data_IF_729399549823
#
_entry.id   IF_729399549823
#
_cell.length_a   1.000
_cell.length_b   1.000
_cell.length_c   1.000
_cell.angle_alpha   90.00
_cell.angle_beta   90.00
_cell.angle_gamma   90.00
#
_symmetry.space_group_name_H-M   'P 1'
#
loop_
_entity.id
_entity.type
_entity.pdbx_description
1 polymer ?
#
# COMPACT_ATOMS: atom_id res chain seq x y z
N UNK A 1 -1.51 -24.37 -18.83
CA UNK A 1 -1.69 -22.53 -18.23
C UNK A 1 0.05 -22.30 -18.66
N UNK A 2 0.55 -21.45 -19.52
CA UNK A 2 1.60 -20.84 -20.19
C UNK A 2 1.91 -20.09 -18.29
N UNK A 3 3.41 -20.34 -18.26
CA UNK A 3 4.12 -20.27 -17.47
C UNK A 3 4.65 -18.39 -18.07
N UNK A 4 4.11 -18.02 -16.19
CA UNK A 4 4.55 -16.15 -16.12
C UNK A 4 5.97 -16.26 -16.28
N UNK A 5 6.23 -14.98 -17.16
CA UNK A 5 8.03 -14.93 -17.24
C UNK A 5 8.25 -13.28 -16.65
N UNK A 6 9.29 -13.16 -16.12
CA UNK A 6 9.96 -12.07 -15.76
C UNK A 6 9.79 -10.55 -17.22
N UNK A 7 9.93 -11.11 -18.37
CA UNK A 7 10.43 -10.26 -19.58
C UNK A 7 8.82 -9.73 -19.84
N UNK A 8 7.85 -10.43 -20.18
CA UNK A 8 6.25 -10.05 -19.55
C UNK A 8 6.03 -8.42 -19.70
N UNK A 9 5.97 -7.75 -20.16
CA UNK A 9 5.43 -6.30 -20.63
C UNK A 9 3.95 -6.12 -19.72
N UNK A 10 3.41 -6.52 -20.33
CA UNK A 10 2.07 -6.17 -19.46
C UNK A 10 1.76 -6.74 -17.98
N UNK A 11 2.65 -7.63 -17.12
CA UNK A 11 2.29 -7.87 -15.91
C UNK A 11 4.02 -7.02 -15.11
N UNK A 12 5.04 -6.46 -16.07
CA UNK A 12 6.12 -6.16 -15.15
C UNK A 12 6.82 -5.32 -15.75
N UNK A 13 6.06 -4.45 -16.81
CA UNK A 13 6.66 -3.01 -17.46
C UNK A 13 6.82 -2.19 -16.86
N UNK A 14 5.77 -1.70 -15.85
CA UNK A 14 5.91 -0.64 -14.59
C UNK A 14 7.13 -1.18 -13.39
N UNK A 15 7.37 -2.54 -12.75
CA UNK A 15 8.00 -3.27 -11.29
C UNK A 15 9.03 -2.39 -11.75
N UNK A 16 9.50 -1.30 -11.01
CA UNK A 16 11.14 -1.04 -10.54
C UNK A 16 11.28 -1.45 -8.98
N UNK A 17 12.37 -1.75 -8.24
CA UNK A 17 12.68 -1.85 -7.10
C UNK A 17 14.26 -1.75 -7.14
N UNK A 18 14.86 -1.35 -5.85
CA UNK A 18 16.36 -1.21 -5.50
C UNK A 18 16.92 -2.66 -5.75
N UNK A 19 17.73 -2.89 -6.43
CA UNK A 19 18.49 -4.49 -6.54
C UNK A 19 17.69 -4.93 -7.91
N UNK A 20 17.23 -4.29 -8.70
CA UNK A 20 16.04 -5.30 -9.85
C UNK A 20 17.38 -5.60 -10.53
N UNK A 21 18.82 -4.84 -11.15
CA UNK A 21 19.80 -5.07 -12.29
C UNK A 21 20.54 -6.07 -11.68
N UNK A 22 20.86 -6.17 -10.71
CA UNK A 22 22.21 -7.09 -9.99
C UNK A 22 21.45 -8.62 -8.80
N UNK A 23 20.16 -8.59 -9.85
CA UNK A 23 19.85 -10.41 -9.30
C UNK A 23 20.32 -10.89 -9.87
N UNK A 24 20.38 -12.28 -8.86
CA UNK A 24 21.29 -13.53 -8.68
C UNK A 24 20.49 -14.39 -8.15
N UNK A 25 20.99 -15.73 -8.60
CA UNK A 25 19.83 -16.89 -7.87
C UNK A 25 20.39 -16.65 -6.26
N UNK A 26 21.55 -16.37 -6.09
CA UNK A 26 21.66 -16.41 -4.65
C UNK A 26 21.30 -14.41 -3.98
N UNK A 27 20.68 -14.05 -4.49
CA UNK A 27 19.87 -12.63 -3.96
C UNK A 27 18.74 -13.01 -2.93
N UNK A 28 19.07 -12.14 -1.83
CA UNK A 28 18.04 -11.83 -0.58
C UNK A 28 18.03 -10.36 -0.97
N UNK A 29 16.36 -10.51 -1.47
CA UNK A 29 15.72 -9.18 -1.67
C UNK A 29 14.94 -8.46 -0.54
N UNK A 30 15.21 -7.56 0.01
CA UNK A 30 14.34 -6.75 0.57
C UNK A 30 13.14 -5.64 0.44
N UNK A 31 11.82 -5.88 0.28
CA UNK A 31 11.31 -5.09 -0.26
C UNK A 31 10.50 -4.39 0.98
N UNK A 32 10.60 -3.16 0.53
CA UNK A 32 9.56 -1.99 1.80
C UNK A 32 8.62 -2.11 1.55
N UNK A 33 7.62 -2.03 2.33
CA UNK A 33 5.97 -1.95 2.00
C UNK A 33 5.67 -0.49 2.55
N UNK A 34 4.33 -0.18 1.51
CA UNK A 34 3.60 1.22 1.53
C UNK A 34 3.48 1.77 3.02
N UNK A 35 4.22 2.56 3.36
CA UNK A 35 3.85 3.22 5.22
C UNK A 35 2.29 3.49 5.12
N UNK A 36 2.14 4.62 4.03
CA UNK A 36 0.81 5.64 4.17
C UNK A 36 -0.28 4.72 4.24
N UNK A 37 -0.90 3.79 3.26
CA UNK A 37 -2.10 3.33 2.62
C UNK A 37 -2.64 2.30 3.54
N UNK A 38 -1.35 2.26 4.58
CA UNK A 38 -1.57 1.04 5.39
C UNK A 38 -3.12 1.23 6.38
N UNK A 39 -3.87 0.17 6.86
CA UNK A 39 -5.16 0.56 7.88
C UNK A 39 -4.55 0.99 8.85
N UNK A 40 -5.59 1.82 9.86
CA UNK A 40 -5.30 1.93 11.07
C UNK A 40 -6.54 1.16 11.44
N UNK A 41 -6.56 1.10 12.80
CA UNK A 41 -7.94 0.67 13.92
C UNK A 41 -8.85 2.07 13.33
N UNK A 42 -10.07 1.29 13.37
CA UNK A 42 -11.43 2.14 12.98
C UNK A 42 -11.38 3.70 13.36
N UNK A 43 -11.28 3.28 14.77
CA UNK A 43 -11.21 4.49 15.84
C UNK A 43 -10.43 6.01 14.92
N UNK A 44 -9.11 4.99 14.73
CA UNK A 44 -8.17 6.23 14.21
C UNK A 44 -8.46 6.50 13.28
N UNK A 45 -8.71 5.85 12.15
CA UNK A 45 -9.38 5.80 10.63
C UNK A 45 -10.08 6.83 10.93
N UNK A 46 -11.13 6.91 11.64
CA UNK A 46 -12.48 7.77 11.79
C UNK A 46 -11.78 9.06 11.65
N UNK A 47 -11.10 9.46 13.13
CA UNK A 47 -10.73 10.97 13.78
C UNK A 47 -9.58 11.45 12.85
N UNK A 48 -9.20 10.52 11.88
CA UNK A 48 -8.05 11.33 10.69
C UNK A 48 -8.41 11.60 9.68
N UNK A 49 -9.98 10.87 9.51
CA UNK A 49 -10.85 11.20 8.16
C UNK A 49 -11.85 12.38 8.68
N UNK A 50 -12.21 12.47 10.17
CA UNK A 50 -13.49 13.73 10.64
C UNK A 50 -12.50 14.67 10.33
N UNK A 51 -11.31 14.82 11.05
CA UNK A 51 -10.84 16.19 12.22
C UNK A 51 -9.81 16.60 10.78
N UNK A 52 -9.27 16.31 9.91
CA UNK A 52 -8.88 16.86 8.66
C UNK A 52 -9.58 17.85 7.57
N UNK A 53 -11.20 17.10 7.70
CA UNK A 53 -12.14 17.23 6.80
C UNK A 53 -13.17 18.55 7.95
N UNK A 54 -13.37 18.70 8.57
CA UNK A 54 -13.89 19.30 9.78
C UNK A 54 -12.99 21.11 9.83
N UNK A 55 -11.60 20.49 9.56
CA UNK A 55 -10.69 21.97 9.52
C UNK A 55 -10.75 22.56 8.16
N UNK A 56 -11.01 21.55 7.27
CA UNK A 56 -11.25 22.21 6.23
C UNK A 56 -12.30 23.00 5.68
N UNK A 57 -13.49 22.27 6.49
CA UNK A 57 -14.25 23.52 5.99
C UNK A 57 -14.77 24.10 6.93
N UNK A 58 -13.87 24.68 8.02
CA UNK A 58 -14.18 25.85 9.31
C UNK A 58 -14.00 26.94 8.99
N UNK A 59 -12.91 27.46 7.54
CA UNK A 59 -12.97 28.82 7.10
C UNK A 59 -14.39 29.49 6.66
N UNK A 60 -14.87 28.70 5.85
CA UNK A 60 -16.09 28.82 5.28
C UNK A 60 -17.83 29.47 5.93
N UNK A 61 -17.56 28.36 7.37
CA UNK A 61 -18.62 28.96 8.36
C UNK A 61 -18.18 28.98 9.63
N UNK A 62 -16.87 29.62 9.92
CA UNK A 62 -16.46 30.83 11.45
C UNK A 62 -16.80 31.89 10.42
N UNK A 63 -18.02 32.76 11.67
CA UNK A 63 -18.63 34.35 11.54
C UNK A 63 -16.67 35.36 12.04
N UNK A 64 -15.57 34.29 12.38
CA UNK A 64 -14.59 35.01 13.26
C UNK A 64 -13.59 35.30 12.05
N UNK A 65 -13.31 37.15 11.85
CA UNK A 65 -12.36 37.02 10.57
C UNK A 65 -10.45 37.24 10.74
N UNK A 66 -10.84 35.46 11.07
CA UNK A 66 -9.40 34.74 11.10
C UNK A 66 -8.39 35.65 9.50
N UNK A 67 -7.48 36.24 9.44
CA UNK A 67 -6.52 36.53 8.51
C UNK A 67 -6.67 35.25 7.81
N UNK A 68 -6.54 35.64 6.13
CA UNK A 68 -6.62 34.51 5.40
C UNK A 68 -5.05 33.68 5.21
N UNK A 69 -4.12 34.48 5.43
CA UNK A 69 -2.70 33.89 5.83
C UNK A 69 -2.91 33.03 7.29
N UNK A 70 -3.38 33.24 8.02
CA UNK A 70 -3.63 31.84 9.06
C UNK A 70 -4.72 30.80 9.32
N UNK A 71 -5.29 31.22 7.67
CA UNK A 71 -5.97 29.72 7.66
C UNK A 71 -5.24 29.06 6.73
N UNK A 72 -4.32 29.73 5.63
CA UNK A 72 -3.55 28.45 5.04
C UNK A 72 -2.59 27.95 5.74
N UNK A 73 -2.01 29.04 6.87
CA UNK A 73 -0.86 28.41 7.91
C UNK A 73 -1.86 26.86 8.45
N UNK A 74 -2.90 27.26 9.31
CA UNK A 74 -3.55 26.04 9.74
C UNK A 74 -3.59 24.85 8.76
N UNK A 75 -4.47 25.23 7.37
CA UNK A 75 -4.76 24.12 6.70
C UNK A 75 -2.92 23.58 6.38
N UNK A 76 -2.22 24.49 5.90
CA UNK A 76 -0.89 23.35 5.80
C UNK A 76 -0.46 22.55 6.72
N UNK A 77 -0.21 23.85 8.28
CA UNK A 77 -0.12 22.57 9.62
C UNK A 77 -0.63 21.19 9.61
N UNK A 78 -2.55 21.50 9.25
CA UNK A 78 -2.93 20.04 9.24
C UNK A 78 -2.84 19.31 8.19
N UNK A 79 -2.27 19.55 7.15
CA UNK A 79 -1.54 18.40 6.11
C UNK A 79 -0.06 18.28 6.52
N UNK A 80 0.13 18.45 7.36
CA UNK A 80 1.66 17.75 7.64
C UNK A 80 1.34 16.90 9.12
N UNK A 81 0.63 17.82 9.60
CA UNK A 81 -0.04 17.12 10.99
C UNK A 81 -0.48 15.38 10.79
N UNK A 82 -1.56 15.72 9.68
CA UNK A 82 -2.24 14.65 9.26
C UNK A 82 -1.41 13.30 8.38
N UNK A 83 -0.17 13.94 7.98
CA UNK A 83 0.87 12.93 7.21
C UNK A 83 1.79 12.29 8.70
N UNK A 84 2.27 13.28 9.52
CA UNK A 84 3.10 12.59 10.80
C UNK A 84 2.22 11.83 11.75
N UNK A 85 1.13 12.03 12.47
CA UNK A 85 0.09 11.46 12.98
C UNK A 85 -0.49 9.98 12.20
N UNK A 86 -0.80 9.86 10.77
CA UNK A 86 -0.88 8.77 10.08
C UNK A 86 0.48 8.00 10.55
N UNK A 87 1.58 8.78 10.43
CA UNK A 87 2.46 7.84 10.14
C UNK A 87 2.90 6.73 11.55
N UNK A 88 2.98 7.71 12.32
CA UNK A 88 3.15 7.63 13.96
C UNK A 88 1.59 6.62 14.69
N UNK A 89 0.59 6.64 14.51
CA UNK A 89 -0.42 5.67 14.34
C UNK A 89 0.42 4.27 13.74
N UNK A 90 0.37 4.17 12.16
CA UNK A 90 0.38 2.93 11.56
C UNK A 90 1.98 2.16 11.97
N UNK A 91 3.49 3.30 12.91
CA UNK A 91 3.79 2.87 13.54
C UNK A 91 3.90 2.00 14.49
N UNK A 92 2.88 2.99 15.99
CA UNK A 92 2.10 2.03 17.20
C UNK A 92 1.59 0.57 16.90
N UNK A 93 0.40 0.67 15.85
CA UNK A 93 -0.13 -0.07 15.85
C UNK A 93 0.25 -1.50 14.90
N UNK A 94 0.91 -1.19 13.96
CA UNK A 94 2.13 -2.11 13.33
C UNK A 94 3.25 -2.99 13.83
N UNK A 95 4.02 -1.48 14.88
CA UNK A 95 5.47 -1.91 14.97
C UNK A 95 6.31 -0.96 13.90
N UNK A 96 7.61 -0.68 14.27
CA UNK A 96 8.60 -0.17 13.50
C UNK A 96 8.67 -0.40 12.12
N UNK A 97 8.62 0.83 11.40
CA UNK A 97 9.56 1.06 9.62
C UNK A 97 10.31 -0.15 9.63
N UNK A 98 11.56 -0.52 10.55
CA UNK A 98 12.31 -1.75 9.91
C UNK A 98 12.00 -3.10 10.02
N UNK A 99 10.83 -3.35 10.79
CA UNK A 99 10.29 -4.86 10.80
C UNK A 99 9.44 -5.30 9.77
N UNK A 100 9.04 -4.09 8.64
CA UNK A 100 8.52 -3.63 7.45
C UNK A 100 9.24 -4.20 6.40
N UNK A 101 9.73 -4.93 5.79
CA UNK A 101 10.46 -5.75 4.87
C UNK A 101 9.84 -6.98 4.74
N UNK A 102 9.36 -7.21 3.70
CA UNK A 102 9.46 -8.36 2.62
C UNK A 102 10.54 -8.89 2.36
N UNK A 103 11.30 -9.86 2.80
CA UNK A 103 12.53 -10.58 2.05
C UNK A 103 12.26 -11.97 1.57
N UNK A 104 12.80 -11.70 0.50
CA UNK A 104 12.46 -13.03 -0.55
C UNK A 104 13.72 -13.42 -1.25
N UNK A 105 14.53 -14.77 -1.27
CA UNK A 105 15.47 -15.30 -1.94
C UNK A 105 15.04 -16.47 -2.16
N UNK A 106 15.60 -17.41 -3.51
CA UNK A 106 15.48 -18.74 -3.71
C UNK A 106 14.99 -19.81 -2.64
N UNK A 107 15.54 -19.78 -1.52
CA UNK A 107 15.01 -20.37 -0.68
C UNK A 107 14.15 -20.13 0.62
N UNK A 108 14.02 -18.96 0.75
CA UNK A 108 12.77 -18.47 1.85
C UNK A 108 12.28 -16.95 1.15
N UNK A 109 10.81 -16.91 1.75
CA UNK A 109 10.07 -15.86 1.78
C UNK A 109 9.40 -15.04 3.48
N UNK A 110 10.05 -14.23 3.73
CA UNK A 110 9.94 -13.75 5.17
C UNK A 110 9.07 -12.35 4.85
N UNK A 111 7.85 -12.93 5.76
CA UNK A 111 6.21 -11.56 5.76
C UNK A 111 6.68 -10.87 6.98
N UNK A 112 6.00 -9.88 6.89
CA UNK A 112 6.14 -9.03 7.83
C UNK A 112 4.72 -9.79 8.62
N UNK A 113 4.45 -10.02 9.82
CA UNK A 113 3.79 -11.09 10.54
C UNK A 113 2.47 -9.98 11.32
N UNK A 114 3.65 -8.64 11.29
CA UNK A 114 2.67 -7.69 12.30
C UNK A 114 1.47 -6.63 11.12
N UNK A 115 1.66 -7.48 9.78
CA UNK A 115 0.79 -6.70 8.48
C UNK A 115 -0.57 -7.98 8.46
N UNK A 116 -0.23 -9.07 8.99
CA UNK A 116 -1.22 -9.76 9.19
C UNK A 116 -2.32 -9.88 9.66
N UNK A 117 -3.62 -9.77 9.22
CA UNK A 117 -5.12 -9.57 10.12
C UNK A 117 -4.55 -11.13 11.11
N UNK A 118 -4.71 -10.82 12.28
CA UNK A 118 -4.94 -12.07 13.46
C UNK A 118 -3.43 -12.40 13.66
N UNK A 119 -2.37 -12.09 13.29
CA UNK A 119 -1.00 -12.84 13.46
C UNK A 119 -0.45 -12.21 14.55
N UNK A 120 0.70 -13.37 14.76
CA UNK A 120 1.50 -12.73 16.33
C UNK A 120 2.60 -11.22 15.39
N UNK A 121 2.73 -10.35 16.35
CA UNK A 121 3.90 -9.14 16.25
C UNK A 121 4.91 -10.11 15.88
N UNK A 122 5.63 -10.06 14.39
CA UNK A 122 7.18 -10.39 14.06
C UNK A 122 6.97 -11.19 12.61
N UNK A 123 8.36 -11.27 12.17
CA UNK A 123 8.56 -11.84 10.54
C UNK A 123 8.03 -13.50 10.96
N UNK A 124 7.31 -13.37 9.74
CA UNK A 124 7.20 -15.07 9.49
C UNK A 124 8.07 -15.77 8.31
N UNK A 125 8.58 -16.56 8.88
CA UNK A 125 9.99 -16.63 7.82
C UNK A 125 9.20 -18.00 6.94
N UNK A 126 9.19 -18.41 5.87
CA UNK A 126 8.42 -19.33 5.17
C UNK A 126 9.61 -20.07 3.95
N UNK A 127 9.76 -21.23 4.82
CA UNK A 127 10.68 -21.96 3.43
C UNK A 127 9.81 -22.21 1.86
N UNK A 128 10.44 -21.99 1.21
CA UNK A 128 10.17 -22.43 -0.18
C UNK A 128 9.69 -23.75 -0.65
N UNK A 129 9.56 -24.78 0.09
CA UNK A 129 9.17 -26.15 0.24
C UNK A 129 8.30 -26.53 1.02
N UNK A 130 8.19 -25.71 2.41
CA UNK A 130 6.89 -25.38 2.38
C UNK A 130 5.86 -24.75 2.49
N UNK A 131 5.97 -24.27 1.09
CA UNK A 131 4.98 -23.27 0.46
C UNK A 131 4.63 -24.59 -0.91
N UNK A 132 3.16 -25.09 -0.93
CA UNK A 132 2.07 -25.49 -2.01
C UNK A 132 2.16 -24.63 -2.88
N UNK A 133 1.30 -23.95 -2.82
CA UNK A 133 1.58 -22.72 -4.38
C UNK A 133 1.18 -21.27 -3.74
N UNK A 134 1.25 -20.39 -4.36
CA UNK A 134 0.72 -19.04 -4.24
C UNK A 134 -0.15 -18.64 -5.96
N UNK A 135 -1.41 -18.82 -5.44
CA UNK A 135 -2.59 -17.80 -5.76
C UNK A 135 -2.23 -16.28 -5.90
N UNK A 136 -2.19 -16.15 -7.14
CA UNK A 136 -2.16 -14.76 -7.59
C UNK A 136 -3.48 -13.85 -8.58
N UNK A 137 -4.31 -13.33 -7.62
CA UNK A 137 -5.24 -12.83 -7.90
C UNK A 137 -5.13 -11.22 -8.54
N UNK A 138 -5.56 -11.14 -9.75
CA UNK A 138 -5.41 -9.76 -11.21
C UNK A 138 -6.34 -9.63 -11.31
N UNK A 139 -6.71 -8.13 -12.36
CA UNK A 139 -7.69 -7.55 -13.48
C UNK A 139 -6.81 -6.85 -14.28
N UNK A 140 -7.25 -7.27 -15.22
CA UNK A 140 -6.98 -6.77 -17.04
C UNK A 140 -7.25 -4.81 -16.04
N UNK A 141 -6.19 -4.57 -16.84
CA UNK A 141 -6.11 -3.02 -16.93
C UNK A 141 -5.96 -2.55 -18.24
N UNK A 142 -6.60 -2.20 -18.83
CA UNK A 142 -6.85 -0.95 -20.66
C UNK A 142 -5.98 0.39 -19.82
N UNK A 143 -5.82 0.95 -20.22
CA UNK A 143 -5.07 1.82 -20.51
C UNK A 143 -4.08 2.69 -21.75
N UNK A 144 -4.55 3.21 -22.45
CA UNK A 144 -3.65 3.91 -23.39
C UNK A 144 -3.61 2.62 -24.56
N UNK A 145 -4.32 2.16 -24.63
CA UNK A 145 -4.23 0.38 -25.71
C UNK A 145 -3.32 -0.50 -25.10
N UNK A 146 -2.92 -0.25 -24.24
CA UNK A 146 -1.68 -1.50 -23.96
C UNK A 146 -2.45 -2.25 -22.43
N UNK A 147 -2.65 -3.64 -22.67
CA UNK A 147 -3.50 -4.43 -21.49
C UNK A 147 -2.08 -4.47 -20.63
N UNK A 148 -2.54 -4.18 -19.04
CA UNK A 148 -1.48 -4.30 -18.06
C UNK A 148 -2.85 -4.96 -17.21
N UNK A 149 -1.62 -6.05 -16.16
CA UNK A 149 -2.16 -7.16 -15.00
C UNK A 149 -2.17 -6.01 -13.66
N UNK A 150 -3.30 -6.07 -12.96
CA UNK A 150 -2.97 -4.97 -11.87
C UNK A 150 -3.37 -6.26 -10.90
N UNK A 151 -2.38 -6.36 -10.02
CA UNK A 151 -2.75 -7.41 -9.31
C UNK A 151 -2.64 -6.79 -8.00
N UNK A 152 -3.69 -7.76 -7.30
CA UNK A 152 -4.80 -7.20 -6.52
C UNK A 152 -4.35 -7.79 -4.68
N UNK A 153 -3.98 -9.39 -4.60
CA UNK A 153 -3.81 -10.34 -3.92
C UNK A 153 -3.14 -10.95 -4.27
N UNK A 154 -2.07 -11.91 -3.12
CA UNK A 154 -1.30 -13.14 -3.18
C UNK A 154 -1.82 -13.66 -2.44
N UNK A 155 -2.42 -15.07 -2.46
CA UNK A 155 -2.49 -16.49 -1.54
C UNK A 155 -1.28 -17.57 -1.28
N UNK A 156 -0.27 -16.97 -0.13
CA UNK A 156 0.31 -18.20 -0.42
C UNK A 156 -0.46 -19.01 0.74
N UNK A 157 -0.39 -20.59 0.13
CA UNK A 157 -1.04 -21.48 1.03
C UNK A 157 0.06 -23.13 1.37
N UNK A 158 0.18 -23.06 2.00
CA UNK A 158 1.24 -23.74 2.87
C UNK A 158 1.08 -24.86 2.56
N UNK A 159 2.00 -26.26 2.32
CA UNK A 159 2.01 -27.72 2.63
C UNK A 159 1.10 -28.23 3.75
N UNK A 160 0.78 -27.52 4.89
CA UNK A 160 0.03 -27.62 6.11
C UNK A 160 -1.42 -27.05 6.07
N UNK A 161 -1.81 -26.48 4.68
CA UNK A 161 -2.86 -26.23 4.59
C UNK A 161 -3.61 -25.04 4.86
N UNK A 162 -2.74 -24.35 5.76
CA UNK A 162 -2.98 -22.79 6.28
C UNK A 162 -2.49 -22.25 5.04
N UNK A 163 -3.30 -20.67 4.54
CA UNK A 163 -3.32 -19.59 4.06
C UNK A 163 -2.87 -18.52 4.44
N UNK A 164 -1.71 -18.00 4.07
CA UNK A 164 -1.62 -16.19 4.04
C UNK A 164 -2.09 -15.08 2.93
N UNK A 165 -2.65 -14.55 3.32
CA UNK A 165 -3.30 -13.56 2.47
C UNK A 165 -2.34 -12.11 2.47
N UNK A 166 -2.01 -11.94 1.71
CA UNK A 166 -1.09 -10.44 1.26
C UNK A 166 -2.37 -9.72 0.54
N UNK A 167 -2.33 -8.74 0.39
CA UNK A 167 -3.37 -7.45 0.15
C UNK A 167 -2.58 -6.35 -0.86
N UNK A 168 -2.74 -6.09 -2.28
CA UNK A 168 -2.06 -4.92 -2.76
C UNK A 168 -1.65 -3.44 -2.48
N UNK A 169 -2.39 -3.18 -1.80
CA UNK A 169 -2.70 -1.96 -0.64
C UNK A 169 -1.57 -1.74 0.34
N UNK A 170 -1.43 -2.69 0.55
CA UNK A 170 -0.61 -3.26 1.92
C UNK A 170 1.32 -3.81 1.60
N UNK A 171 1.19 -4.55 0.39
CA UNK A 171 2.06 -5.25 0.46
C UNK A 171 2.92 -4.33 -1.03
N UNK A 172 4.10 -4.77 -1.57
CA UNK A 172 4.81 -4.05 -2.54
C UNK A 172 4.13 -5.42 -3.23
N UNK A 173 3.23 -5.57 -3.83
CA UNK A 173 2.95 -6.90 -4.47
C UNK A 173 3.39 -7.25 -6.21
N UNK A 174 3.19 -5.74 -7.03
CA UNK A 174 4.03 -6.04 -8.30
C UNK A 174 5.66 -6.33 -7.92
N UNK A 175 6.40 -5.66 -7.40
CA UNK A 175 7.63 -6.33 -7.28
C UNK A 175 8.32 -7.63 -6.52
N UNK A 176 7.42 -8.16 -5.73
CA UNK A 176 7.31 -8.91 -4.81
C UNK A 176 6.93 -10.39 -5.65
N UNK A 177 5.79 -10.30 -6.90
CA UNK A 177 5.39 -11.28 -8.21
C UNK A 177 6.71 -11.53 -8.71
N UNK A 178 7.32 -10.43 -8.81
CA UNK A 178 8.77 -9.90 -10.20
C UNK A 178 9.32 -11.32 -9.26
N UNK A 179 9.95 -11.14 -8.17
CA UNK A 179 11.05 -12.12 -7.56
C UNK A 179 10.02 -13.71 -7.08
N UNK A 180 9.11 -13.51 -6.99
CA UNK A 180 8.42 -14.79 -7.10
C UNK A 180 8.42 -15.53 -8.36
N UNK A 181 8.36 -14.55 -9.42
CA UNK A 181 8.84 -15.12 -10.84
C UNK A 181 9.92 -15.82 -11.15
N UNK A 182 11.18 -14.78 -10.64
CA UNK A 182 12.08 -14.30 -11.00
C UNK A 182 12.74 -15.73 -10.14
N UNK A 183 12.43 -16.13 -8.91
CA UNK A 183 12.93 -17.56 -8.00
C UNK A 183 12.64 -18.86 -7.97
N UNK A 184 11.39 -18.83 -9.37
CA UNK A 184 10.77 -20.06 -9.29
C UNK A 184 9.55 -19.99 -8.56
N UNK A 185 8.92 -19.40 -7.80
CA UNK A 185 8.00 -20.24 -6.71
C UNK A 185 6.96 -21.05 -7.69
N UNK A 186 5.89 -21.48 -6.47
CA UNK A 186 5.05 -22.57 -7.44
C UNK A 186 3.64 -21.37 -7.23
N UNK A 187 3.40 -20.56 -8.72
CA UNK A 187 2.54 -19.51 -9.19
C UNK A 187 1.31 -19.94 -9.69
N UNK A 188 -0.17 -19.65 -9.24
CA UNK A 188 -1.38 -20.13 -10.17
C UNK A 188 -2.10 -18.60 -10.39
N UNK A 189 -2.59 -18.25 -11.52
CA UNK A 189 -3.38 -17.18 -11.79
C UNK A 189 -4.79 -17.03 -11.77
N UNK A 190 -5.35 -16.28 -11.34
CA UNK A 190 -6.76 -15.96 -10.91
C UNK A 190 -7.55 -14.76 -11.61
N UNK A 191 -8.03 -15.04 -12.24
CA UNK A 191 -8.76 -13.47 -12.83
C UNK A 191 -9.87 -12.69 -11.59
N UNK A 192 -9.68 -11.87 -10.94
CA UNK A 192 -10.20 -11.47 -10.31
C UNK A 192 -10.52 -9.92 -9.78
N UNK A 193 -11.94 -9.51 -9.58
CA UNK A 193 -11.91 -7.96 -10.51
C UNK A 193 -11.60 -7.62 -8.49
N UNK A 194 -10.73 -6.47 -8.15
CA UNK A 194 -10.75 -5.83 -6.95
C UNK A 194 -11.91 -5.68 -6.17
N UNK A 195 -11.83 -5.89 -4.79
CA UNK A 195 -12.97 -5.63 -4.23
C UNK A 195 -13.44 -4.19 -3.68
N UNK A 196 -14.41 -3.54 -3.97
CA UNK A 196 -15.03 -1.95 -3.68
C UNK A 196 -14.68 -1.67 -2.31
N UNK A 197 -14.18 -2.06 -1.27
CA UNK A 197 -13.37 -2.35 -0.16
C UNK A 197 -11.76 -1.52 -0.29
N UNK A 198 -10.97 -2.00 -1.34
CA UNK A 198 -9.26 -1.21 -1.37
C UNK A 198 -10.01 -0.32 -2.22
N UNK A 199 -10.56 0.43 -3.27
CA UNK A 199 -11.14 1.62 -3.76
C UNK A 199 -11.80 2.30 -2.61
N UNK A 200 -13.02 2.36 -1.71
CA UNK A 200 -13.18 2.94 -0.19
C UNK A 200 -12.40 3.59 0.54
N UNK A 201 -11.44 2.27 1.09
CA UNK A 201 -9.90 2.76 2.07
C UNK A 201 -8.95 3.67 0.97
N UNK A 202 -8.83 3.31 0.06
CA UNK A 202 -8.02 4.61 -0.99
C UNK A 202 -8.81 6.10 -0.96
N UNK A 203 -9.77 6.23 -1.48
CA UNK A 203 -10.71 7.12 -0.88
C UNK A 203 -10.44 7.92 0.41
N UNK A 204 -11.41 6.79 1.10
CA UNK A 204 -10.99 7.17 2.73
C UNK A 204 -9.69 7.50 3.47
N UNK A 205 -8.39 7.54 2.82
CA UNK A 205 -7.15 7.92 3.33
C UNK A 205 -7.00 9.12 2.14
N UNK A 206 -6.92 9.10 1.05
CA UNK A 206 -6.60 10.34 0.47
C UNK A 206 -7.64 11.92 0.56
N UNK A 207 -8.87 11.45 0.53
CA UNK A 207 -9.93 12.71 0.30
C UNK A 207 -10.25 13.74 1.37
N UNK A 208 -8.89 13.29 2.49
CA UNK A 208 -9.18 14.09 3.93
C UNK A 208 -8.05 15.19 3.41
N UNK A 209 -7.12 14.54 2.83
CA UNK A 209 -5.52 15.44 2.50
C UNK A 209 -6.20 16.26 0.77
N UNK A 210 -7.13 15.58 -0.02
CA UNK A 210 -7.39 16.19 -1.24
C UNK A 210 -8.43 17.45 -0.46
N UNK A 211 -9.03 17.35 -0.07
CA UNK A 211 -10.19 18.58 0.99
C UNK A 211 -9.11 19.90 1.30
N UNK A 212 -8.27 18.96 2.50
CA UNK A 212 -7.57 20.43 3.12
C UNK A 212 -6.16 21.16 1.72
N UNK A 213 -6.13 20.87 0.40
CA UNK A 213 -5.24 20.76 -0.40
C UNK A 213 -5.91 21.72 -1.01
N UNK A 214 -7.26 21.51 -1.78
CA UNK A 214 -8.08 22.35 -2.42
C UNK A 214 -8.65 23.44 -2.09
N UNK A 215 -9.16 23.37 -0.23
CA UNK A 215 -9.18 24.47 0.50
C UNK A 215 -8.05 25.54 0.27
N UNK A 216 -7.26 25.23 0.88
CA UNK A 216 -5.67 25.70 0.71
C UNK A 216 -5.96 26.67 -0.29
N UNK A 217 -6.10 25.92 -1.74
CA UNK A 217 -6.07 26.65 -3.45
C UNK A 217 -7.04 27.51 -3.32
N UNK A 218 -7.97 27.42 -2.53
CA UNK A 218 -9.39 28.18 -2.43
C UNK A 218 -9.15 29.84 -2.08
N UNK A 219 -8.59 29.42 -0.50
CA UNK A 219 -8.12 30.86 0.33
C UNK A 219 -7.18 31.58 -0.55
N UNK A 220 -6.09 30.59 -1.13
CA UNK A 220 -5.10 31.23 -2.13
C UNK A 220 -5.97 32.25 -3.11
N UNK A 221 -5.92 31.61 -3.79
CA UNK A 221 -6.59 32.04 -4.83
C UNK A 221 -7.70 33.54 -4.84
N UNK A 222 -8.50 33.55 -3.88
CA UNK A 222 -9.61 34.58 -3.44
C UNK A 222 -8.83 35.39 -2.83
N UNK A 223 -7.76 35.88 -2.15
CA UNK A 223 -6.82 36.18 -1.34
C UNK A 223 -5.85 37.14 -1.96
N UNK A 224 -4.69 36.55 -3.07
CA UNK A 224 -4.02 36.60 -3.34
C UNK A 224 -3.41 36.68 -4.79
N UNK A 225 -5.31 36.41 -5.35
CA UNK A 225 -5.05 36.86 -7.23
C UNK A 225 -5.95 37.28 -7.56
#
# INVERSE_FOLDING_TARGET
MEKLTVNQGPWFGTTDFKGRNQLSPASDISLRSSRLLYPLPLPLELLLFIVPLALAVLPFISANPMRSEAWIALNLGAILGYLLLRKLSINGSYGNADSHVCQISHRRLIIPGSRLVGAQAGPIPLERHAIKRIDVYFWPSTRDLRTSYDVSELSIILQSGRSIRLKGIYFPIKPLLYLLVYFDYPLTLHKRRPPLSIVARSLFVAFPLVALVAVTGLLIKEHFL
#
